data_IF_369242921206
#
_entry.id   IF_369242921206
#
_cell.length_a   1.000
_cell.length_b   1.000
_cell.length_c   1.000
_cell.angle_alpha   90.00
_cell.angle_beta   90.00
_cell.angle_gamma   90.00
#
_symmetry.space_group_name_H-M   'P 1'
#
loop_
_entity.id
_entity.type
_entity.pdbx_description
1 polymer ?
#
# COMPACT_ATOMS: atom_id res chain seq x y z
N UNK A 1 -5.92 6.47 -12.67
CA UNK A 1 -5.45 6.87 -11.75
C UNK A 1 -5.68 8.54 -12.05
N UNK A 2 -5.21 9.11 -10.29
CA UNK A 2 -5.95 10.65 -10.71
C UNK A 2 -4.36 11.44 -10.51
N UNK A 3 -4.50 12.40 -11.25
CA UNK A 3 -3.00 13.10 -11.42
C UNK A 3 -2.25 13.70 -9.96
N UNK A 4 -1.14 13.21 -10.29
CA UNK A 4 -0.37 13.39 -9.13
C UNK A 4 -0.33 15.04 -8.54
N UNK A 5 -1.24 15.93 -8.47
CA UNK A 5 -1.26 17.10 -8.24
C UNK A 5 -2.66 17.37 -7.68
N UNK A 6 -3.41 16.30 -7.87
CA UNK A 6 -4.70 16.38 -7.41
C UNK A 6 -5.05 15.60 -6.26
N UNK A 7 -4.14 15.18 -5.54
CA UNK A 7 -4.37 14.40 -4.12
C UNK A 7 -2.83 14.13 -3.44
N UNK A 8 -2.74 13.76 -1.93
CA UNK A 8 -2.02 13.74 -1.15
C UNK A 8 -2.02 12.40 -0.90
N UNK A 9 -0.15 12.48 0.44
CA UNK A 9 -0.51 10.89 0.59
C UNK A 9 -1.52 9.98 1.40
N UNK A 10 -2.16 11.22 2.14
CA UNK A 10 -3.18 10.36 2.87
C UNK A 10 -4.30 9.86 2.06
N UNK A 11 -4.26 10.39 0.70
CA UNK A 11 -5.54 10.05 -0.15
C UNK A 11 -4.85 9.00 -0.93
N UNK A 12 -4.05 8.79 -1.47
CA UNK A 12 -3.24 7.59 -1.77
C UNK A 12 -3.31 6.17 -1.05
N UNK A 13 -2.76 6.83 0.34
CA UNK A 13 -3.69 5.31 1.33
C UNK A 13 -4.41 4.85 1.59
N UNK A 14 -5.76 5.44 1.54
CA UNK A 14 -7.43 5.09 1.27
C UNK A 14 -7.57 4.86 0.02
N UNK A 15 -6.67 5.15 -0.80
CA UNK A 15 -7.50 4.48 -2.62
C UNK A 15 -6.87 2.76 -2.74
N UNK A 16 -8.00 2.19 -3.04
CA UNK A 16 -7.75 1.08 -3.53
C UNK A 16 -7.46 0.64 -4.79
N UNK A 17 -6.26 1.23 -5.80
CA UNK A 17 -6.06 1.62 -6.49
C UNK A 17 -4.33 1.90 -6.41
N UNK A 18 -3.12 1.73 -7.14
CA UNK A 18 -2.46 2.34 -7.32
C UNK A 18 -2.21 3.88 -7.03
N UNK A 19 -1.03 4.35 -6.38
CA UNK A 19 -0.78 6.07 -6.29
C UNK A 19 -0.05 6.08 -7.47
N UNK A 20 -0.31 7.83 -8.10
CA UNK A 20 -0.12 8.55 -9.14
C UNK A 20 1.16 7.84 -9.37
N UNK A 21 2.15 7.91 -8.78
CA UNK A 21 3.55 7.70 -9.01
C UNK A 21 3.94 6.64 -8.42
N UNK A 22 5.43 5.61 -8.82
CA UNK A 22 5.95 4.84 -8.82
C UNK A 22 6.54 5.63 -6.86
N UNK A 23 7.10 6.60 -7.10
CA UNK A 23 7.37 7.07 -5.73
C UNK A 23 6.83 6.82 -4.48
N UNK A 24 5.56 7.67 -4.86
CA UNK A 24 4.60 7.49 -3.58
C UNK A 24 4.17 6.47 -3.40
N UNK A 25 3.80 5.43 -4.30
CA UNK A 25 2.83 3.98 -3.96
C UNK A 25 4.57 3.32 -3.18
N UNK A 26 5.65 3.53 -3.45
CA UNK A 26 6.57 2.95 -2.24
C UNK A 26 6.37 3.61 -0.99
N UNK A 27 6.57 4.92 -1.21
CA UNK A 27 6.33 5.35 0.50
C UNK A 27 4.58 5.12 1.15
N UNK A 28 3.87 4.55 0.16
CA UNK A 28 2.52 4.58 0.97
C UNK A 28 2.60 2.73 1.11
N UNK A 29 3.72 2.00 1.09
CA UNK A 29 3.77 1.07 1.02
C UNK A 29 4.83 0.36 2.33
N UNK A 30 5.85 1.45 2.14
CA UNK A 30 6.32 1.49 3.62
C UNK A 30 5.58 2.05 4.98
N UNK A 31 4.85 2.91 4.67
CA UNK A 31 4.01 3.59 5.98
C UNK A 31 2.98 2.29 6.17
N UNK A 32 2.77 1.78 5.36
CA UNK A 32 1.82 0.74 5.80
C UNK A 32 1.85 -0.79 6.42
N UNK A 33 3.27 -0.78 5.88
CA UNK A 33 4.24 -2.31 6.43
C UNK A 33 4.46 -1.38 8.05
N UNK A 34 4.54 -0.22 7.92
CA UNK A 34 5.07 0.32 9.21
C UNK A 34 4.15 0.34 10.72
N UNK A 35 2.82 0.83 9.68
CA UNK A 35 1.75 0.15 10.84
C UNK A 35 1.11 -1.65 11.29
N UNK A 36 1.57 -1.65 10.18
CA UNK A 36 0.93 -3.29 10.35
C UNK A 36 1.91 -3.69 11.09
N UNK A 37 3.53 -3.69 11.49
CA UNK A 37 4.28 -3.72 12.34
C UNK A 37 3.97 -3.63 13.92
N UNK A 38 3.47 -1.96 13.77
CA UNK A 38 3.33 -1.91 15.30
C UNK A 38 1.90 -1.95 15.55
N UNK A 39 0.77 -2.46 14.76
CA UNK A 39 -0.74 -3.39 14.87
C UNK A 39 0.19 -4.83 15.60
N UNK A 40 0.96 -5.42 14.66
CA UNK A 40 1.82 -6.75 15.31
C UNK A 40 2.23 -7.29 16.46
N UNK A 41 3.20 -5.82 16.46
CA UNK A 41 3.78 -5.98 17.81
C UNK A 41 3.04 -5.80 19.19
N UNK A 42 1.44 -5.19 19.38
CA UNK A 42 0.33 -5.02 20.21
C UNK A 42 -0.43 -6.27 20.30
N UNK A 43 -0.71 -6.56 19.18
CA UNK A 43 -1.33 -7.71 18.99
C UNK A 43 -0.31 -8.89 18.98
N UNK A 44 0.13 -9.24 18.63
CA UNK A 44 1.12 -10.42 18.95
C UNK A 44 1.13 -11.57 17.39
N UNK A 45 1.93 -12.71 17.76
CA UNK A 45 1.48 -13.73 16.50
C UNK A 45 0.37 -14.44 16.79
N UNK A 46 -0.88 -14.26 16.50
CA UNK A 46 -1.91 -15.05 16.36
C UNK A 46 -2.32 -15.36 15.33
N UNK A 47 -3.06 -16.49 14.60
CA UNK A 47 -3.31 -17.12 13.22
C UNK A 47 -3.99 -16.01 12.79
N UNK A 48 -5.19 -15.22 13.24
CA UNK A 48 -6.05 -14.04 12.39
C UNK A 48 -4.86 -13.62 12.11
N UNK A 49 -4.21 -12.58 12.89
CA UNK A 49 -3.86 -11.65 12.63
C UNK A 49 -2.05 -11.93 11.40
N UNK A 50 -1.93 -12.80 11.73
CA UNK A 50 -0.98 -13.24 10.31
C UNK A 50 -1.52 -14.02 9.03
N UNK A 51 -3.07 -14.09 9.01
CA UNK A 51 -4.11 -13.94 7.48
C UNK A 51 -4.45 -12.71 6.98
N UNK A 52 -4.31 -11.33 8.23
CA UNK A 52 -4.60 -10.46 7.64
C UNK A 52 -3.18 -9.73 7.24
N UNK A 53 -1.99 -9.68 7.94
CA UNK A 53 -0.66 -9.85 7.47
C UNK A 53 -0.57 -10.09 5.78
N UNK A 54 -0.51 -11.53 6.33
CA UNK A 54 -1.05 -11.82 4.82
C UNK A 54 -1.68 -11.50 3.45
N UNK A 55 -2.87 -10.93 3.66
CA UNK A 55 -3.47 -10.64 3.04
C UNK A 55 -3.15 -8.98 2.06
N UNK A 56 -2.80 -8.34 3.06
CA UNK A 56 -2.13 -6.87 3.28
C UNK A 56 -1.07 -7.10 2.45
N UNK A 57 -0.15 -7.69 2.68
CA UNK A 57 1.21 -8.00 1.94
C UNK A 57 0.93 -8.56 -0.10
N UNK A 58 -0.09 -8.81 -0.31
CA UNK A 58 -0.76 -9.48 -1.53
C UNK A 58 -1.47 -8.31 -1.90
N UNK A 59 -2.54 -7.83 -1.32
CA UNK A 59 -3.12 -6.08 -1.78
C UNK A 59 -1.47 -5.59 -2.25
N UNK A 60 -0.71 -4.89 -1.84
CA UNK A 60 0.30 -4.41 -1.51
C UNK A 60 0.82 -4.21 -2.68
N UNK A 61 1.25 -5.74 -3.01
CA UNK A 61 2.07 -6.37 -3.83
C UNK A 61 0.79 -6.29 -5.68
N UNK A 62 -0.21 -6.49 -5.52
CA UNK A 62 -0.96 -6.10 -6.47
C UNK A 62 -1.38 -4.78 -6.85
N UNK A 63 -1.55 -4.22 -5.83
CA UNK A 63 -1.58 -2.35 -6.41
C UNK A 63 -0.06 -2.30 -7.29
N UNK A 64 0.89 -2.53 -6.66
CA UNK A 64 1.95 -2.33 -7.30
C UNK A 64 2.44 -2.60 -8.66
N UNK A 65 1.53 -4.07 -8.73
CA UNK A 65 1.90 -4.49 -10.61
C UNK A 65 0.93 -3.84 -10.92
N UNK A 66 0.08 -3.84 -10.38
CA UNK A 66 -1.22 -2.93 -11.50
C UNK A 66 -0.07 -1.56 -11.83
N UNK A 67 0.15 -0.43 -10.98
CA UNK A 67 0.94 0.63 -11.28
C UNK A 67 1.77 0.64 -12.10
N UNK A 68 3.06 -0.80 -11.87
CA UNK A 68 4.06 -0.85 -13.24
C UNK A 68 3.55 -0.22 -14.29
N UNK A 69 2.36 -1.34 -14.86
CA UNK A 69 1.84 -1.28 -15.94
C UNK A 69 1.39 0.37 -16.81
N UNK A 70 0.66 1.44 -15.52
CA UNK A 70 0.21 2.54 -15.88
C UNK A 70 1.52 3.74 -15.85
N UNK A 71 2.40 3.61 -14.89
CA UNK A 71 3.60 4.67 -15.11
C UNK A 71 4.63 4.25 -15.79
N UNK A 72 4.62 3.12 -16.72
CA UNK A 72 5.52 2.90 -17.71
C UNK A 72 4.79 3.47 -19.12
N UNK A 73 3.48 4.05 -19.26
CA UNK A 73 2.73 4.07 -19.85
C UNK A 73 2.83 5.82 -19.94
N UNK A 74 3.85 6.53 -19.38
CA UNK A 74 3.85 8.24 -19.05
C UNK A 74 5.32 8.22 -19.12
#
# INVERSE_FOLDING_TARGET
>A
MRQPDEGNLFTDMMELGPAPTMAREIVVIVITLALLGAVFALVGPQLPALIVAGLAVVFMAGRFVLGLREWKKR
#
